data_IF_016161282086
#
_entry.id   IF_016161282086
#
_cell.length_a   1.000
_cell.length_b   1.000
_cell.length_c   1.000
_cell.angle_alpha   90.00
_cell.angle_beta   90.00
_cell.angle_gamma   90.00
#
_symmetry.space_group_name_H-M   'P 1'
#
loop_
_entity.id
_entity.type
_entity.pdbx_description
1 polymer ?
#
# COMPACT_ATOMS: atom_id res chain seq x y z
N UNK A 1 -10.08 6.25 -3.13
CA UNK A 1 -8.07 6.87 -2.94
C UNK A 1 -7.32 6.37 -4.59
N UNK A 2 -7.76 5.57 -5.34
CA UNK A 2 -7.05 5.70 -6.85
C UNK A 2 -7.42 6.95 -7.58
N UNK A 3 -8.76 7.22 -7.20
CA UNK A 3 -9.51 8.19 -8.32
C UNK A 3 -8.83 9.72 -7.66
N UNK A 4 -8.54 9.87 -6.33
CA UNK A 4 -7.64 10.99 -5.63
C UNK A 4 -6.86 11.09 -6.37
N UNK A 5 -6.03 9.91 -6.28
CA UNK A 5 -4.68 9.86 -7.12
C UNK A 5 -4.74 10.01 -8.68
N UNK A 6 -5.62 10.14 -9.20
CA UNK A 6 -5.95 10.43 -10.62
C UNK A 6 -6.16 11.79 -10.82
N UNK A 7 -6.87 12.94 -9.60
CA UNK A 7 -7.25 13.75 -10.04
C UNK A 7 -5.92 14.71 -9.78
N UNK A 8 -5.42 14.28 -8.87
CA UNK A 8 -4.11 14.96 -7.78
C UNK A 8 -3.28 15.17 -9.78
N UNK A 9 -2.92 13.75 -10.03
CA UNK A 9 -2.03 13.57 -11.38
C UNK A 9 -2.29 14.40 -12.46
N UNK A 10 -3.51 14.35 -12.26
CA UNK A 10 -4.50 15.07 -14.02
C UNK A 10 -4.04 16.77 -13.21
N UNK A 11 -4.17 16.68 -12.13
CA UNK A 11 -3.69 18.26 -11.73
C UNK A 11 -2.90 18.96 -12.16
N UNK A 12 -1.62 18.15 -11.62
CA UNK A 12 0.02 18.24 -11.01
C UNK A 12 0.35 18.19 -12.81
N UNK A 13 0.07 17.38 -13.75
CA UNK A 13 0.46 17.19 -15.11
C UNK A 13 -0.46 18.09 -16.08
N UNK A 14 -1.80 18.85 -15.98
CA UNK A 14 -1.98 20.24 -16.20
C UNK A 14 -1.80 21.49 -15.85
N UNK A 15 -0.33 21.28 -14.66
CA UNK A 15 0.01 22.56 -13.93
C UNK A 15 1.40 22.67 -14.35
N UNK A 16 1.98 21.21 -15.31
CA UNK A 16 3.13 21.37 -15.92
C UNK A 16 3.01 21.49 -16.93
N UNK A 17 2.06 21.43 -17.86
CA UNK A 17 1.70 21.46 -19.30
C UNK A 17 1.39 22.69 -19.64
N UNK A 18 2.19 23.94 -20.34
CA UNK A 18 1.86 24.75 -20.64
C UNK A 18 0.11 24.93 -21.74
N UNK A 19 -1.10 25.47 -21.43
CA UNK A 19 -1.91 25.59 -22.32
C UNK A 19 -2.20 25.78 -23.55
N UNK A 20 -0.72 25.45 -24.20
CA UNK A 20 -0.58 25.43 -25.96
C UNK A 20 -0.57 24.31 -26.36
N UNK A 21 -1.32 23.36 -26.00
CA UNK A 21 -1.79 21.86 -26.35
C UNK A 21 -1.49 21.50 -27.46
N UNK A 22 -0.74 21.79 -28.63
CA UNK A 22 -0.48 21.62 -29.95
C UNK A 22 0.52 20.35 -30.22
N UNK A 23 1.74 20.46 -29.73
CA UNK A 23 3.05 19.68 -29.78
C UNK A 23 3.81 19.79 -28.90
N UNK A 24 3.49 19.12 -27.50
CA UNK A 24 4.38 18.91 -26.50
C UNK A 24 4.94 17.56 -27.10
N UNK A 25 6.31 17.01 -27.31
CA UNK A 25 7.46 16.20 -27.43
C UNK A 25 7.14 15.04 -26.66
N UNK A 26 7.07 13.78 -27.11
CA UNK A 26 6.13 12.63 -26.34
C UNK A 26 7.51 12.60 -24.85
N UNK A 27 8.75 13.16 -25.21
CA UNK A 27 9.37 12.90 -24.46
C UNK A 27 9.75 13.91 -23.38
N UNK A 28 9.34 15.24 -23.30
CA UNK A 28 8.94 16.15 -22.76
C UNK A 28 7.76 15.24 -21.38
N UNK A 29 7.31 14.75 -21.94
CA UNK A 29 5.55 14.20 -21.46
C UNK A 29 6.29 13.08 -20.97
N UNK A 30 6.89 12.14 -21.28
CA UNK A 30 7.40 11.31 -20.56
C UNK A 30 8.10 11.80 -19.17
N UNK A 31 9.13 12.77 -19.51
CA UNK A 31 9.55 13.29 -18.28
C UNK A 31 9.24 13.89 -17.38
N UNK A 32 8.13 14.52 -18.06
CA UNK A 32 7.24 15.03 -16.35
C UNK A 32 6.03 13.59 -15.52
N UNK A 33 6.03 12.81 -16.75
CA UNK A 33 5.19 11.49 -15.64
C UNK A 33 6.10 10.80 -14.81
N UNK A 34 7.34 11.19 -15.00
CA UNK A 34 8.30 10.41 -14.34
C UNK A 34 8.85 10.94 -13.13
N UNK A 35 9.18 12.23 -13.29
CA UNK A 35 8.95 13.43 -12.38
C UNK A 35 7.43 13.44 -11.36
N UNK A 36 6.65 13.85 -11.55
CA UNK A 36 4.94 13.36 -10.88
C UNK A 36 5.19 11.83 -10.24
N UNK A 37 5.32 10.69 -10.85
CA UNK A 37 5.39 9.52 -10.11
C UNK A 37 6.60 9.22 -8.96
N UNK A 38 7.17 10.03 -9.73
CA UNK A 38 8.54 9.94 -8.30
C UNK A 38 8.63 10.69 -7.05
N UNK A 39 7.27 11.61 -7.17
CA UNK A 39 6.87 12.56 -6.15
C UNK A 39 5.78 12.10 -4.74
N UNK A 40 5.15 11.20 -5.64
CA UNK A 40 3.98 10.62 -5.32
C UNK A 40 4.66 9.64 -4.22
N UNK A 41 5.85 9.81 -3.33
CA UNK A 41 6.38 8.79 -2.88
C UNK A 41 5.90 7.15 -2.74
N UNK A 42 5.93 6.73 -3.93
CA UNK A 42 5.47 5.31 -4.53
C UNK A 42 6.70 4.33 -3.93
N UNK A 43 5.68 3.57 -3.07
CA UNK A 43 6.65 2.30 -2.83
C UNK A 43 7.05 1.19 -4.44
N UNK A 44 7.82 0.56 -3.89
CA UNK A 44 8.32 -0.56 -5.37
C UNK A 44 7.21 -1.62 -5.07
N UNK A 45 6.89 -2.51 -6.06
CA UNK A 45 6.08 -3.05 -6.28
C UNK A 45 7.20 -4.72 -5.37
N UNK A 46 7.87 -4.54 -5.72
CA UNK A 46 9.15 -5.92 -4.41
C UNK A 46 8.68 -5.23 -3.33
N UNK A 47 8.87 -4.24 -2.89
CA UNK A 47 8.42 -3.53 -1.32
C UNK A 47 7.46 -4.08 -0.94
N UNK A 48 6.20 -3.57 -1.77
CA UNK A 48 4.86 -3.88 -1.20
C UNK A 48 4.52 -5.60 -1.29
N UNK A 49 5.05 -6.37 -2.07
CA UNK A 49 5.39 -7.90 -2.08
C UNK A 49 5.66 -8.46 -0.34
N UNK A 50 6.56 -7.47 -0.36
CA UNK A 50 7.53 -8.01 0.56
C UNK A 50 6.74 -7.45 1.82
N UNK A 51 6.10 -6.57 1.96
CA UNK A 51 5.01 -5.96 2.89
C UNK A 51 4.03 -6.60 3.24
N UNK A 52 3.14 -7.34 2.58
CA UNK A 52 2.12 -8.35 2.39
C UNK A 52 2.87 -9.60 2.77
N UNK A 53 3.79 -10.31 2.62
CA UNK A 53 4.54 -11.46 3.20
C UNK A 53 4.45 -11.34 4.25
N UNK A 54 4.81 -9.81 5.12
CA UNK A 54 5.05 -9.83 6.80
C UNK A 54 3.77 -9.68 7.19
N UNK A 55 3.23 -9.50 6.46
CA UNK A 55 1.50 -9.21 7.09
C UNK A 55 0.60 -10.66 7.18
N UNK A 56 0.50 -11.55 6.04
CA UNK A 56 0.42 -12.88 6.20
C UNK A 56 1.20 -14.04 7.17
N UNK A 57 2.07 -13.37 7.19
CA UNK A 57 3.35 -14.20 8.32
C UNK A 57 2.84 -13.84 10.31
N UNK A 58 2.43 -12.61 9.99
CA UNK A 58 1.83 -11.90 11.23
C UNK A 58 0.37 -12.45 11.72
N UNK A 59 -0.14 -12.59 10.37
CA UNK A 59 -1.92 -12.99 10.93
C UNK A 59 -1.91 -14.55 11.36
N UNK A 60 -0.75 -15.05 10.55
CA UNK A 60 -0.76 -16.97 11.13
C UNK A 60 -0.47 -16.91 12.54
N UNK A 61 0.65 -16.46 12.49
CA UNK A 61 1.28 -16.20 14.42
C UNK A 61 0.32 -15.93 15.50
N UNK A 62 -0.87 -14.70 14.87
CA UNK A 62 -1.48 -14.39 15.71
C UNK A 62 -2.75 -15.55 15.80
N UNK A 63 -3.20 -15.98 15.35
CA UNK A 63 -4.18 -16.83 15.11
C UNK A 63 -3.21 -18.25 15.54
N UNK A 64 -2.47 -18.36 15.47
CA UNK A 64 -1.83 -19.31 16.12
C UNK A 64 -1.62 -19.07 17.79
N UNK A 65 -1.22 -17.94 18.32
CA UNK A 65 -1.40 -17.41 20.02
C UNK A 65 -2.58 -17.41 20.47
N UNK A 66 -3.79 -17.17 19.74
CA UNK A 66 -4.97 -17.05 19.98
C UNK A 66 -5.50 -18.34 20.36
N UNK A 67 -5.46 -19.33 19.41
CA UNK A 67 -5.54 -20.87 19.92
C UNK A 67 -4.91 -21.51 21.20
N UNK A 68 -3.99 -21.17 20.98
CA UNK A 68 -3.07 -21.58 22.11
C UNK A 68 -3.70 -20.58 23.71
N UNK A 69 -3.89 -19.47 23.51
CA UNK A 69 -4.76 -18.71 24.41
C UNK A 69 -5.85 -18.96 25.12
N UNK A 70 -6.84 -19.56 24.11
CA UNK A 70 -7.59 -20.04 24.28
C UNK A 70 -7.54 -21.49 24.70
N UNK A 71 -7.18 -22.63 24.51
CA UNK A 71 -6.44 -24.25 25.16
C UNK A 71 -6.34 -23.74 26.78
N UNK A 72 -5.45 -22.68 26.66
CA UNK A 72 -4.85 -22.32 28.18
C UNK A 72 -6.12 -21.72 29.25
N UNK A 73 -7.06 -20.80 28.57
CA UNK A 73 -7.85 -20.33 29.19
C UNK A 73 -9.20 -21.62 29.75
N UNK A 74 -9.35 -22.78 28.68
CA UNK A 74 -10.01 -23.64 28.96
C UNK A 74 -9.51 -24.93 30.13
N UNK A 75 -8.25 -24.87 29.66
CA UNK A 75 -7.69 -25.95 30.96
C UNK A 75 -7.50 -24.85 32.34
N UNK A 76 -7.51 -23.75 32.49
CA UNK A 76 -7.44 -22.91 33.76
C UNK A 76 -8.95 -22.95 34.33
N UNK A 77 -9.56 -22.91 33.59
CA UNK A 77 -11.06 -22.86 33.93
C UNK A 77 -11.35 -24.59 34.31
N UNK A 78 -10.97 -25.63 33.60
CA UNK A 78 -11.12 -26.75 34.25
C UNK A 78 -10.57 -27.28 35.73
N UNK A 79 -9.29 -26.16 35.97
CA UNK A 79 -8.54 -26.79 36.95
C UNK A 79 -9.17 -25.90 38.46
N UNK A 80 -10.10 -24.97 38.08
CA UNK A 80 -10.91 -24.12 39.09
C UNK A 80 -11.89 -24.85 39.66
N UNK A 81 -12.72 -25.43 38.98
CA UNK A 81 -14.22 -26.32 38.79
C UNK A 81 -14.12 -27.68 39.25
N UNK A 82 -12.79 -27.82 39.94
CA UNK A 82 -12.79 -29.47 40.64
C UNK A 82 -12.02 -29.04 42.07
#
# INVERSE_FOLDING_TARGET
>A
MIEQLARSLLNDLKAAIPSSTSELPERELRSLLERTLRKMNLVSRDEFDAQQAVLMRTREKLEALEQQLAELETAAQDSSGS
#
